data_IF_554969518907
#
_entry.id   IF_554969518907
#
_cell.length_a   1.000
_cell.length_b   1.000
_cell.length_c   1.000
_cell.angle_alpha   90.00
_cell.angle_beta   90.00
_cell.angle_gamma   90.00
#
_symmetry.space_group_name_H-M   'P 1'
#
loop_
_entity.id
_entity.type
_entity.pdbx_description
1 polymer ?
#
# COMPACT_ATOMS: atom_id res chain seq x y z
N UNK A 1 -21.67 47.38 -22.12
CA UNK A 1 -21.93 47.47 -20.25
C UNK A 1 -21.85 45.96 -19.82
N UNK A 2 -21.01 45.15 -19.73
CA UNK A 2 -19.76 44.93 -18.55
C UNK A 2 -19.13 43.76 -18.59
N UNK A 3 -18.01 43.87 -19.00
CA UNK A 3 -17.12 42.63 -18.12
C UNK A 3 -17.14 41.17 -18.62
N UNK A 4 -16.15 41.13 -19.29
CA UNK A 4 -15.13 39.22 -19.24
C UNK A 4 -15.14 38.97 -18.04
N UNK A 5 -14.84 37.39 -18.31
CA UNK A 5 -13.48 36.93 -17.53
C UNK A 5 -13.50 35.50 -17.82
N UNK A 6 -12.42 35.09 -18.19
CA UNK A 6 -11.96 33.84 -18.41
C UNK A 6 -10.94 33.19 -16.71
N UNK A 7 -11.29 31.64 -16.36
CA UNK A 7 -10.29 31.36 -16.00
C UNK A 7 -10.64 29.68 -16.52
N UNK A 8 -9.82 29.22 -17.57
CA UNK A 8 -8.44 28.50 -17.12
C UNK A 8 -8.49 27.46 -15.84
N UNK A 9 -8.24 26.38 -16.61
CA UNK A 9 -8.51 25.01 -16.07
C UNK A 9 -7.12 24.85 -15.03
N UNK A 10 -7.19 23.74 -13.91
CA UNK A 10 -6.06 23.00 -13.67
C UNK A 10 -6.75 21.51 -13.78
N UNK A 11 -6.52 20.65 -14.45
CA UNK A 11 -6.27 19.23 -14.30
C UNK A 11 -5.10 19.13 -12.82
N UNK A 12 -5.25 18.87 -12.35
CA UNK A 12 -4.62 18.38 -10.97
C UNK A 12 -4.46 17.07 -10.81
N UNK A 13 -3.87 16.19 -11.03
CA UNK A 13 -3.34 14.89 -10.99
C UNK A 13 -3.44 14.67 -9.32
N UNK A 14 -4.38 14.16 -8.93
CA UNK A 14 -3.68 13.06 -7.05
C UNK A 14 -3.37 11.93 -7.55
N UNK A 15 -2.51 11.64 -7.36
CA UNK A 15 -1.57 10.43 -7.52
C UNK A 15 -1.04 10.40 -6.01
N UNK A 16 -1.02 9.37 -5.20
CA UNK A 16 -0.70 9.28 -4.03
C UNK A 16 -1.79 9.45 -2.61
N UNK A 17 -2.39 8.73 -1.77
CA UNK A 17 -1.68 7.40 -1.27
C UNK A 17 -2.90 6.43 -0.75
N UNK A 18 -3.26 5.60 -0.79
CA UNK A 18 -3.69 4.58 -0.54
C UNK A 18 -2.78 3.49 0.12
N UNK A 19 -2.26 3.19 1.34
CA UNK A 19 -1.97 1.91 1.78
C UNK A 19 -3.50 1.21 2.39
N UNK A 20 -3.66 0.45 1.26
CA UNK A 20 -5.39 -0.33 1.55
C UNK A 20 -4.70 -1.79 1.60
N UNK A 21 -4.97 -2.79 2.59
CA UNK A 21 -5.15 -4.11 2.05
C UNK A 21 -5.03 -4.42 0.76
N UNK A 22 -4.08 -5.18 0.30
CA UNK A 22 -4.05 -6.41 -0.66
C UNK A 22 -5.59 -7.64 -0.80
N UNK A 23 -6.77 -7.01 -0.77
CA UNK A 23 -7.19 -7.81 -1.38
C UNK A 23 -6.95 -7.82 -2.95
N UNK A 24 -6.40 -9.32 -3.60
CA UNK A 24 -6.02 -9.51 -4.81
C UNK A 24 -7.62 -8.86 -5.85
N UNK A 25 -7.88 -8.04 -5.84
CA UNK A 25 -8.44 -8.00 -7.34
C UNK A 25 -7.69 -8.34 -8.20
N UNK A 26 -7.84 -9.27 -9.24
CA UNK A 26 -7.19 -9.78 -10.08
C UNK A 26 -7.85 -9.00 -10.85
N UNK A 27 -7.35 -7.74 -11.44
CA UNK A 27 -7.78 -7.10 -12.42
C UNK A 27 -7.68 -7.98 -13.68
N UNK A 28 -8.76 -7.94 -14.42
CA UNK A 28 -8.99 -8.29 -15.61
C UNK A 28 -7.70 -8.19 -16.48
N UNK A 29 -6.85 -8.86 -16.89
CA UNK A 29 -5.98 -8.68 -18.23
C UNK A 29 -6.10 -8.55 -19.25
N UNK A 30 -6.47 -6.93 -19.32
CA UNK A 30 -7.26 -6.33 -20.28
C UNK A 30 -6.13 -5.16 -20.39
N UNK A 31 -5.30 -5.62 -21.48
CA UNK A 31 -4.80 -5.23 -22.72
C UNK A 31 -3.23 -3.76 -22.23
N UNK A 32 -2.89 -3.75 -21.41
CA UNK A 32 -2.01 -2.82 -21.03
C UNK A 32 -0.14 -2.60 -21.63
N UNK A 33 -0.61 -1.72 -22.83
CA UNK A 33 0.26 -1.39 -23.57
C UNK A 33 1.31 0.00 -22.74
N UNK A 34 1.65 -0.32 -20.94
CA UNK A 34 1.84 0.44 -20.22
C UNK A 34 2.56 -0.38 -19.29
N UNK A 35 3.67 0.30 -18.97
CA UNK A 35 4.90 -0.31 -17.32
C UNK A 35 4.85 0.94 -16.85
N UNK A 36 4.65 0.41 -15.81
CA UNK A 36 4.46 1.71 -14.57
C UNK A 36 5.43 1.28 -13.62
N UNK A 37 6.51 1.76 -13.29
CA UNK A 37 7.41 1.44 -12.10
C UNK A 37 7.80 2.43 -11.11
N UNK A 38 7.69 1.86 -10.29
CA UNK A 38 7.62 3.69 -8.85
C UNK A 38 8.58 3.00 -8.00
N UNK A 39 9.91 3.89 -7.48
CA UNK A 39 10.98 3.48 -6.11
C UNK A 39 9.76 4.36 -4.91
N UNK A 40 10.19 3.19 -3.95
CA UNK A 40 10.24 3.76 -2.35
C UNK A 40 11.14 3.69 -1.68
N UNK A 41 11.72 4.76 -1.17
CA UNK A 41 12.19 4.76 -0.12
C UNK A 41 12.04 4.98 1.06
N UNK A 42 12.88 4.19 2.09
CA UNK A 42 12.23 4.17 3.36
C UNK A 42 13.54 3.50 4.43
N UNK A 43 12.86 2.46 5.84
CA UNK A 43 13.98 1.79 6.70
C UNK A 43 13.27 0.44 6.44
N UNK A 44 13.89 -0.56 6.47
CA UNK A 44 14.07 -1.84 6.29
C UNK A 44 14.22 -2.70 7.88
N UNK A 45 13.64 -2.76 8.54
CA UNK A 45 13.71 -3.87 9.91
C UNK A 45 13.99 -5.61 9.37
N UNK A 46 15.17 -6.08 9.15
CA UNK A 46 15.57 -7.05 9.20
C UNK A 46 14.92 -8.18 9.61
N UNK A 47 14.48 -7.64 11.31
CA UNK A 47 14.63 -9.03 12.52
C UNK A 47 12.72 -8.75 11.90
N UNK A 48 12.29 -8.15 11.72
CA UNK A 48 10.48 -8.23 11.40
C UNK A 48 10.20 -8.37 9.97
N UNK A 49 10.96 -7.97 9.69
CA UNK A 49 11.14 -7.91 8.17
C UNK A 49 9.86 -6.59 6.79
N UNK A 50 10.08 -5.89 8.08
CA UNK A 50 8.92 -4.39 7.84
C UNK A 50 9.91 -3.66 7.41
N UNK A 51 8.73 -3.08 5.75
CA UNK A 51 9.60 -1.80 5.68
C UNK A 51 8.92 -0.76 5.90
N UNK A 52 9.64 0.76 6.31
CA UNK A 52 8.77 1.87 6.75
C UNK A 52 9.16 2.54 5.47
N UNK A 53 8.09 3.03 4.72
CA UNK A 53 8.42 4.27 3.82
C UNK A 53 9.01 5.79 4.44
N UNK A 54 9.91 6.45 4.03
CA UNK A 54 10.52 7.39 4.23
C UNK A 54 9.12 8.94 4.36
N UNK A 55 9.01 9.42 5.86
CA UNK A 55 7.96 10.25 5.83
C UNK A 55 8.45 11.47 5.11
N UNK A 56 7.51 12.46 4.40
CA UNK A 56 8.01 13.69 4.12
C UNK A 56 8.85 14.58 4.99
N UNK A 57 10.49 15.15 4.41
CA UNK A 57 10.54 15.80 5.36
C UNK A 57 11.30 15.30 6.28
N UNK A 58 11.85 13.98 5.80
CA UNK A 58 12.37 12.99 7.51
C UNK A 58 14.04 13.71 7.01
N UNK A 59 14.58 13.84 8.28
CA UNK A 59 15.83 14.03 8.38
C UNK A 59 16.44 12.84 8.20
N UNK A 60 17.42 12.80 7.06
CA UNK A 60 18.27 11.58 6.60
C UNK A 60 19.94 12.16 7.25
N UNK A 61 20.86 11.73 8.31
CA UNK A 61 22.08 11.66 8.20
C UNK A 61 23.22 10.82 7.64
N UNK A 62 24.41 11.28 7.73
CA UNK A 62 25.71 10.44 7.15
C UNK A 62 25.32 9.39 8.04
N UNK A 63 25.80 8.30 7.02
CA UNK A 63 26.00 6.64 7.53
C UNK A 63 24.39 6.03 7.73
N UNK A 64 22.95 6.88 7.47
CA UNK A 64 21.72 6.38 7.81
C UNK A 64 21.71 5.09 6.63
N UNK A 65 21.34 4.06 6.52
CA UNK A 65 20.87 3.04 5.56
C UNK A 65 19.83 3.27 5.18
N UNK A 66 19.24 3.61 3.82
CA UNK A 66 17.86 3.80 3.03
C UNK A 66 17.70 2.52 2.23
N UNK A 67 16.62 1.92 2.59
CA UNK A 67 16.24 0.76 1.38
C UNK A 67 15.23 1.63 0.48
N UNK A 68 15.93 0.94 -0.38
CA UNK A 68 15.04 1.40 -1.81
C UNK A 68 14.13 -0.02 -2.28
N UNK A 69 12.74 0.36 -2.41
CA UNK A 69 12.00 -0.71 -3.22
C UNK A 69 11.49 -0.45 -4.43
N UNK A 70 11.74 -1.24 -5.52
CA UNK A 70 11.27 -1.05 -6.58
C UNK A 70 9.93 -2.11 -6.55
N UNK A 71 8.82 -1.12 -7.23
CA UNK A 71 7.41 -1.72 -7.14
C UNK A 71 6.70 -1.43 -8.64
N UNK A 72 6.62 -2.39 -9.38
CA UNK A 72 5.70 -2.26 -10.58
C UNK A 72 4.18 -2.21 -10.26
N UNK A 73 3.70 -1.23 -10.87
CA UNK A 73 1.86 -0.96 -10.94
C UNK A 73 1.61 -1.25 -11.63
N UNK A 74 1.81 -1.83 -12.69
CA UNK A 74 1.08 -2.78 -14.10
C UNK A 74 1.26 -3.61 -13.75
N UNK A 75 -0.31 -4.42 -14.37
CA UNK A 75 -0.13 -6.15 -14.47
C UNK A 75 0.40 -5.98 -16.04
N UNK A 76 1.01 -6.82 -16.48
CA UNK A 76 1.92 -7.17 -17.72
C UNK A 76 2.08 -8.75 -17.66
N UNK A 77 2.01 -9.36 -18.63
CA UNK A 77 2.64 -10.70 -18.68
C UNK A 77 4.37 -10.77 -18.87
N UNK A 78 5.13 -11.33 -18.24
CA UNK A 78 6.55 -10.88 -18.30
C UNK A 78 7.46 -12.41 -18.26
N UNK A 79 8.28 -12.35 -19.02
CA UNK A 79 9.72 -13.63 -18.77
C UNK A 79 10.93 -12.50 -18.19
N UNK A 80 11.83 -12.76 -18.74
CA UNK A 80 13.43 -12.41 -18.18
C UNK A 80 12.80 -10.91 -18.25
N UNK A 81 13.64 -10.19 -17.06
CA UNK A 81 13.77 -8.85 -16.60
C UNK A 81 15.15 -8.18 -16.22
N UNK A 82 15.31 -6.86 -16.85
CA UNK A 82 16.67 -6.43 -16.48
C UNK A 82 16.89 -4.94 -15.87
N UNK A 83 16.84 -4.76 -14.64
CA UNK A 83 16.40 -3.46 -14.06
C UNK A 83 17.85 -2.56 -14.12
N UNK A 84 17.84 -1.35 -14.38
CA UNK A 84 18.77 -0.35 -14.05
C UNK A 84 18.64 0.47 -13.30
N UNK A 85 19.22 0.68 -11.93
CA UNK A 85 18.91 1.97 -10.85
C UNK A 85 19.68 2.72 -10.94
N UNK A 86 19.40 3.93 -11.25
CA UNK A 86 21.02 4.91 -11.07
C UNK A 86 20.46 5.84 -9.47
N UNK A 87 21.27 6.09 -8.96
CA UNK A 87 21.78 6.98 -7.69
C UNK A 87 22.70 8.30 -7.87
N UNK A 88 22.56 9.27 -7.08
CA UNK A 88 23.86 9.91 -7.44
C UNK A 88 25.49 9.58 -6.03
N UNK A 89 25.66 9.18 -6.88
CA UNK A 89 27.32 8.41 -6.06
C UNK A 89 27.86 9.23 -5.14
N UNK A 90 28.24 10.60 -5.30
CA UNK A 90 28.96 11.56 -4.29
C UNK A 90 27.27 11.58 -3.12
N UNK A 91 26.44 11.18 -2.73
CA UNK A 91 25.42 10.81 -2.01
C UNK A 91 25.44 9.65 -1.41
N UNK A 92 25.67 8.64 -2.43
CA UNK A 92 25.38 7.32 -1.36
C UNK A 92 26.41 6.08 -1.83
N UNK A 93 26.62 5.39 -1.34
CA UNK A 93 27.26 4.20 -1.18
C UNK A 93 26.25 2.62 -0.73
N UNK A 94 26.02 1.87 -2.25
CA UNK A 94 25.39 1.05 -2.16
C UNK A 94 25.97 -0.07 -1.16
N UNK A 95 25.18 -0.45 -0.49
CA UNK A 95 25.23 -1.93 0.36
C UNK A 95 25.60 -3.37 0.14
N UNK A 96 26.10 -4.04 0.20
CA UNK A 96 26.21 -5.44 -0.30
C UNK A 96 27.14 -5.12 -1.76
N UNK A 97 27.50 -6.50 -2.08
CA UNK A 97 28.36 -6.10 -3.54
C UNK A 97 27.54 -7.73 -4.57
N UNK A 98 27.32 -7.52 -5.91
CA UNK A 98 26.94 -8.00 -6.63
C UNK A 98 25.67 -8.73 -6.46
N UNK A 99 25.05 -9.90 -6.46
CA UNK A 99 23.77 -10.53 -5.96
C UNK A 99 23.64 -10.08 -4.50
N UNK A 100 23.95 -9.99 -3.73
CA UNK A 100 24.17 -10.34 -2.43
C UNK A 100 23.48 -9.13 -2.04
N UNK A 101 23.90 -7.70 -2.93
CA UNK A 101 23.38 -6.32 -2.19
C UNK A 101 21.67 -6.54 -2.84
N UNK A 102 21.00 -7.14 -3.34
CA UNK A 102 19.67 -7.32 -3.46
C UNK A 102 18.67 -8.64 -2.36
N UNK A 103 17.91 -8.23 -2.20
CA UNK A 103 16.93 -8.69 -1.46
C UNK A 103 15.27 -8.73 -2.35
N UNK A 104 14.93 -9.73 -3.02
CA UNK A 104 14.07 -9.92 -4.02
C UNK A 104 12.85 -10.29 -3.01
N UNK A 105 11.16 -10.00 -3.04
CA UNK A 105 10.30 -10.57 -3.09
C UNK A 105 9.93 -11.97 -3.35
N UNK A 106 10.24 -12.59 -2.32
CA UNK A 106 9.83 -14.01 -3.20
C UNK A 106 8.14 -14.89 -2.34
N UNK A 107 7.25 -13.66 -2.06
CA UNK A 107 6.30 -13.94 -2.12
C UNK A 107 5.52 -13.05 -3.61
N UNK A 108 6.18 -12.72 -4.24
CA UNK A 108 6.08 -11.96 -5.96
C UNK A 108 5.86 -13.01 -6.23
N UNK A 109 4.74 -13.73 -7.17
CA UNK A 109 4.44 -14.60 -8.14
C UNK A 109 5.28 -14.71 -9.07
N UNK A 110 5.97 -13.66 -9.39
CA UNK A 110 6.82 -13.70 -10.51
C UNK A 110 8.32 -14.15 -10.39
N UNK A 111 8.46 -14.62 -8.86
CA UNK A 111 10.06 -15.06 -8.43
C UNK A 111 9.48 -16.67 -8.34
N UNK A 112 8.27 -17.21 -7.68
CA UNK A 112 7.97 -18.45 -7.28
C UNK A 112 7.65 -19.13 -9.03
N UNK A 113 7.16 -18.45 -9.61
CA UNK A 113 6.57 -19.22 -11.24
C UNK A 113 7.45 -18.61 -12.08
N UNK A 114 7.84 -17.43 -12.95
CA UNK A 114 8.66 -17.18 -14.01
C UNK A 114 10.24 -16.93 -13.90
N UNK A 115 10.90 -16.96 -12.74
CA UNK A 115 11.96 -16.81 -12.37
C UNK A 115 12.59 -18.05 -12.07
N UNK A 116 13.73 -18.36 -12.77
CA UNK A 116 14.88 -19.62 -12.46
C UNK A 116 16.10 -19.02 -11.10
N UNK A 117 16.28 -17.80 -11.45
CA UNK A 117 17.19 -16.94 -10.71
C UNK A 117 17.31 -15.35 -10.88
N UNK A 118 18.26 -15.05 -10.40
CA UNK A 118 18.64 -14.00 -9.99
C UNK A 118 20.23 -13.63 -10.33
N UNK A 119 20.69 -12.48 -10.85
CA UNK A 119 22.23 -11.45 -10.60
C UNK A 119 22.13 -10.25 -10.41
N UNK A 120 23.11 -10.44 -9.72
CA UNK A 120 22.77 -8.34 -9.48
C UNK A 120 24.65 -8.20 -9.51
N UNK A 121 24.70 -6.60 -9.94
CA UNK A 121 25.74 -5.72 -10.30
C UNK A 121 25.81 -4.45 -9.34
N UNK A 122 26.73 -3.79 -8.76
CA UNK A 122 26.38 -2.97 -7.94
C UNK A 122 27.49 -1.76 -8.52
N UNK A 123 27.97 -2.09 -9.50
CA UNK A 123 29.16 -0.55 -10.02
C UNK A 123 28.48 -1.70 -11.96
N UNK A 124 28.39 -0.40 -12.23
CA UNK A 124 28.15 -0.44 -14.00
C UNK A 124 29.33 0.52 -14.71
N UNK A 125 30.13 -0.35 -15.61
CA UNK A 125 31.14 1.18 -15.77
C UNK A 125 30.99 1.82 -16.87
N UNK A 126 31.67 2.61 -17.35
CA UNK A 126 31.44 4.07 -18.11
C UNK A 126 31.27 3.10 -19.70
N UNK A 127 32.02 1.90 -20.15
CA UNK A 127 31.75 1.54 -21.95
C UNK A 127 30.46 1.05 -21.57
N UNK A 128 29.44 0.73 -20.94
CA UNK A 128 28.36 0.06 -20.50
C UNK A 128 27.21 1.25 -20.64
N UNK A 129 27.40 2.06 -20.62
CA UNK A 129 26.14 3.19 -20.42
C UNK A 129 26.08 3.64 -21.91
N UNK A 130 24.58 3.99 -21.94
CA UNK A 130 24.32 4.10 -23.19
C UNK A 130 25.04 5.77 -23.98
N UNK A 131 25.35 5.75 -25.33
CA UNK A 131 26.00 6.75 -25.51
C UNK A 131 24.39 8.18 -25.31
N UNK A 132 23.64 8.35 -25.41
CA UNK A 132 22.38 8.94 -25.13
C UNK A 132 22.74 9.84 -23.78
N UNK A 133 23.48 9.36 -22.97
CA UNK A 133 23.54 10.19 -21.76
C UNK A 133 24.83 11.03 -21.49
N UNK A 134 25.03 12.00 -21.18
CA UNK A 134 25.56 13.31 -21.64
C UNK A 134 26.90 13.54 -20.25
N UNK A 135 27.51 15.01 -19.77
CA UNK A 135 28.55 15.12 -19.26
C UNK A 135 27.06 16.03 -18.19
N UNK A 136 27.13 15.21 -16.89
CA UNK A 136 26.28 15.67 -15.91
C UNK A 136 24.88 14.76 -15.71
N UNK A 137 24.94 13.33 -16.61
CA UNK A 137 23.67 12.41 -16.40
C UNK A 137 24.55 11.22 -16.49
N UNK A 138 25.92 11.05 -16.42
CA UNK A 138 26.44 9.73 -16.11
C UNK A 138 27.00 9.41 -15.40
N UNK A 139 27.84 8.73 -15.27
CA UNK A 139 29.12 8.14 -14.53
C UNK A 139 29.82 9.18 -13.64
N UNK A 140 30.05 10.55 -14.03
CA UNK A 140 30.48 11.44 -13.45
C UNK A 140 29.49 11.92 -12.17
N UNK A 141 28.30 11.95 -12.27
CA UNK A 141 27.50 12.06 -11.32
C UNK A 141 26.96 11.16 -11.14
N UNK A 142 26.75 9.81 -11.53
CA UNK A 142 25.40 8.90 -11.23
C UNK A 142 26.28 7.81 -11.24
N UNK A 143 26.11 6.39 -10.34
CA UNK A 143 26.58 5.40 -10.32
C UNK A 143 25.08 4.86 -10.65
N UNK A 144 25.15 3.24 -11.86
CA UNK A 144 24.11 2.51 -11.77
C UNK A 144 24.25 1.09 -11.35
N UNK A 145 23.42 0.29 -10.77
CA UNK A 145 23.18 -0.90 -10.32
C UNK A 145 22.32 -1.47 -11.31
N UNK A 146 23.13 -2.83 -11.56
CA UNK A 146 21.88 -3.88 -12.26
C UNK A 146 21.30 -5.20 -11.57
N UNK A 147 20.12 -5.57 -11.97
CA UNK A 147 19.72 -6.70 -11.46
C UNK A 147 19.04 -7.28 -12.73
N UNK A 148 18.91 -8.64 -12.69
CA UNK A 148 18.87 -9.50 -14.05
C UNK A 148 18.00 -10.76 -13.34
N UNK A 149 16.87 -10.91 -13.34
CA UNK A 149 16.16 -12.02 -13.19
C UNK A 149 15.81 -13.09 -14.79
N UNK A 150 16.50 -14.13 -14.44
CA UNK A 150 16.33 -15.07 -15.85
C UNK A 150 14.98 -15.48 -15.66
N UNK A 151 14.47 -15.82 -16.89
CA UNK A 151 13.02 -16.40 -16.96
C UNK A 151 13.34 -18.09 -18.13
N UNK A 152 13.22 -18.86 -17.75
CA UNK A 152 13.57 -19.73 -19.24
C UNK A 152 12.83 -21.62 -18.84
N UNK A 153 13.43 -22.09 -19.40
CA UNK A 153 12.75 -23.66 -19.18
C UNK A 153 13.25 -24.32 -17.91
N UNK A 154 13.80 -23.77 -16.73
CA UNK A 154 14.10 -24.38 -15.87
C UNK A 154 13.50 -23.48 -14.55
N UNK A 155 12.66 -22.32 -15.19
CA UNK A 155 11.73 -21.86 -13.94
C UNK A 155 10.18 -23.19 -13.47
N UNK A 156 9.64 -22.58 -12.70
CA UNK A 156 8.98 -23.90 -12.21
C UNK A 156 7.03 -23.44 -13.02
N UNK A 157 7.43 -22.41 -14.13
CA UNK A 157 6.50 -22.20 -14.81
C UNK A 157 6.46 -23.28 -16.47
N UNK A 158 7.70 -24.00 -16.39
CA UNK A 158 8.27 -24.61 -17.19
C UNK A 158 9.04 -23.42 -18.31
N UNK A 159 9.15 -22.23 -18.35
CA UNK A 159 9.98 -21.43 -19.42
C UNK A 159 8.61 -20.70 -19.90
N UNK A 160 7.18 -20.61 -19.08
CA UNK A 160 6.37 -19.89 -19.78
C UNK A 160 6.32 -18.29 -18.95
N UNK A 161 5.77 -17.58 -19.79
CA UNK A 161 5.32 -15.97 -19.12
C UNK A 161 4.64 -15.81 -18.09
N UNK A 162 4.90 -14.69 -16.72
CA UNK A 162 4.07 -15.02 -16.09
C UNK A 162 3.69 -13.03 -15.42
N UNK A 163 2.24 -13.24 -15.35
CA UNK A 163 2.04 -12.07 -14.53
C UNK A 163 3.02 -11.66 -13.28
N UNK A 164 3.11 -10.04 -13.76
CA UNK A 164 3.75 -9.15 -12.99
C UNK A 164 2.98 -8.62 -11.78
N UNK A 165 2.67 -9.31 -10.48
CA UNK A 165 1.44 -8.55 -9.71
C UNK A 165 2.11 -7.37 -9.99
N UNK A 166 1.08 -6.15 -9.19
CA UNK A 166 1.67 -4.96 -8.42
C UNK A 166 2.36 -4.76 -6.97
N UNK A 167 2.87 -5.87 -6.68
CA UNK A 167 3.07 -6.03 -5.81
C UNK A 167 5.01 -5.81 -5.29
N UNK A 168 5.50 -4.75 -4.34
CA UNK A 168 7.42 -5.27 -4.53
C UNK A 168 7.99 -5.77 -5.21
N UNK A 169 9.37 -5.89 -5.94
CA UNK A 169 9.42 -6.70 -6.77
C UNK A 169 11.17 -7.26 -6.08
N UNK A 170 12.08 -6.30 -5.83
CA UNK A 170 13.05 -6.34 -5.17
C UNK A 170 13.57 -5.18 -4.30
N UNK A 171 14.79 -5.08 -3.33
CA UNK A 171 15.11 -3.94 -2.66
C UNK A 171 16.43 -4.07 -2.86
N UNK A 172 16.83 -2.95 -2.26
CA UNK A 172 18.77 -2.89 -2.04
C UNK A 172 18.63 -1.24 -1.49
N UNK A 173 19.91 -1.33 -0.55
CA UNK A 173 19.71 -0.47 0.61
C UNK A 173 21.23 0.53 0.01
N UNK A 174 21.21 1.43 0.17
CA UNK A 174 21.90 2.84 -0.05
C UNK A 174 22.36 3.38 1.57
N UNK A 175 23.69 3.46 1.84
CA UNK A 175 24.19 4.42 3.02
C UNK A 175 24.46 6.04 2.25
N UNK A 176 23.52 7.03 3.10
CA UNK A 176 23.78 8.05 3.06
C UNK A 176 25.65 8.14 3.42
N UNK A 177 26.19 9.51 2.24
CA UNK A 177 27.60 10.08 2.53
C UNK A 177 28.11 10.79 3.41
N UNK A 178 26.59 11.54 3.47
CA UNK A 178 26.52 13.37 4.56
C UNK A 178 25.30 13.17 4.89
N UNK A 179 25.49 14.38 5.54
CA UNK A 179 23.54 14.67 5.73
C UNK A 179 23.35 15.04 4.82
N UNK A 180 21.87 14.74 4.90
CA UNK A 180 20.77 15.75 3.82
C UNK A 180 20.41 16.91 4.14
N UNK A 181 20.19 17.83 3.91
CA UNK A 181 20.06 19.38 4.18
C UNK A 181 18.89 19.72 3.21
N UNK A 182 18.14 20.92 3.56
CA UNK A 182 17.43 21.50 1.97
C UNK A 182 18.52 21.95 0.82
N UNK A 183 18.22 21.17 -0.11
CA UNK A 183 18.85 21.55 -1.58
C UNK A 183 19.84 20.66 -1.79
N UNK A 184 20.19 19.58 -0.46
CA UNK A 184 21.31 18.31 -0.87
C UNK A 184 20.76 17.93 -2.27
N UNK A 185 19.56 17.38 -2.80
CA UNK A 185 19.44 17.14 -3.93
C UNK A 185 19.76 15.45 -4.54
N UNK A 186 19.92 14.68 -3.64
CA UNK A 186 20.34 13.40 -3.82
C UNK A 186 19.30 12.43 -4.26
N UNK A 187 19.52 11.88 -5.46
CA UNK A 187 18.87 11.52 -6.85
C UNK A 187 19.16 10.05 -6.78
N UNK A 188 17.95 9.03 -6.71
CA UNK A 188 17.65 8.49 -7.08
C UNK A 188 16.78 7.47 -8.35
N UNK A 189 17.07 7.30 -9.18
CA UNK A 189 16.02 7.07 -10.30
C UNK A 189 16.57 6.15 -11.46
N UNK A 190 15.30 5.55 -12.21
CA UNK A 190 14.96 4.73 -13.22
C UNK A 190 15.00 5.76 -14.31
N UNK A 191 16.16 5.22 -15.40
CA UNK A 191 15.94 6.21 -16.89
C UNK A 191 15.66 5.35 -17.76
N UNK A 192 14.63 5.92 -18.47
CA UNK A 192 14.19 4.68 -19.65
C UNK A 192 15.56 4.38 -21.03
N UNK A 193 15.94 5.52 -21.03
CA UNK A 193 17.14 5.20 -22.10
C UNK A 193 18.05 4.17 -21.85
N UNK A 194 17.94 3.34 -20.77
CA UNK A 194 19.01 2.32 -20.63
C UNK A 194 17.99 0.75 -21.30
N UNK A 195 16.69 0.96 -21.36
CA UNK A 195 15.61 0.19 -21.71
C UNK A 195 15.79 -0.07 -23.34
N UNK A 196 15.97 -1.59 -23.49
CA UNK A 196 15.29 -2.01 -25.04
C UNK A 196 14.55 -1.62 -25.19
N UNK A 197 14.25 -1.29 -26.85
CA UNK A 197 12.99 -0.59 -27.39
C UNK A 197 13.24 -1.46 -29.16
N UNK A 198 11.90 -1.03 -29.81
CA UNK A 198 12.05 -1.53 -31.21
C UNK A 198 12.96 -0.89 -31.86
N UNK A 199 13.90 0.15 -31.57
CA UNK A 199 14.87 0.76 -32.27
C UNK A 199 16.40 0.60 -32.15
N UNK A 200 16.32 -0.09 -30.72
CA UNK A 200 17.64 -0.20 -29.97
C UNK A 200 17.59 -1.59 -29.19
N UNK A 201 17.74 -2.97 -29.33
CA UNK A 201 17.50 -4.31 -28.87
C UNK A 201 18.79 -4.59 -28.07
N UNK A 202 19.84 -3.78 -28.41
CA UNK A 202 21.41 -4.21 -27.63
C UNK A 202 21.52 -3.25 -26.33
N UNK A 203 20.59 -2.71 -25.80
CA UNK A 203 20.63 -2.29 -24.57
C UNK A 203 21.01 -3.09 -23.78
N UNK A 204 21.02 -2.47 -22.26
CA UNK A 204 21.13 -3.33 -21.14
C UNK A 204 19.92 -3.54 -20.36
N UNK A 205 19.40 -2.95 -19.67
CA UNK A 205 17.81 -3.14 -19.58
C UNK A 205 16.92 -3.47 -20.41
N UNK A 206 16.33 -3.99 -19.68
CA UNK A 206 15.16 -5.12 -20.56
C UNK A 206 14.04 -5.93 -20.33
N UNK A 207 12.61 -5.30 -20.30
CA UNK A 207 11.66 -6.11 -19.81
C UNK A 207 10.71 -6.82 -20.66
N UNK A 208 11.14 -8.41 -20.91
CA UNK A 208 10.49 -8.99 -22.21
C UNK A 208 9.00 -9.24 -21.73
N UNK A 209 8.05 -8.21 -22.74
CA UNK A 209 6.66 -8.20 -22.64
C UNK A 209 6.05 -9.61 -23.25
N UNK A 210 4.94 -10.08 -22.65
CA UNK A 210 4.16 -10.95 -23.45
C UNK A 210 2.56 -10.68 -23.31
N UNK A 211 2.20 -10.77 -24.77
CA UNK A 211 0.30 -10.69 -24.56
C UNK A 211 -0.22 -11.76 -23.97
N UNK A 212 0.32 -12.87 -23.99
CA UNK A 212 -0.44 -14.27 -23.22
C UNK A 212 0.91 -14.90 -22.28
N UNK A 213 0.35 -14.78 -20.52
CA UNK A 213 0.91 -15.64 -19.78
C UNK A 213 1.25 -16.52 -20.08
N UNK A 214 0.76 -17.41 -21.05
CA UNK A 214 1.17 -18.48 -21.17
C UNK A 214 1.59 -18.67 -22.55
N UNK A 215 2.24 -17.93 -23.34
CA UNK A 215 3.33 -17.75 -23.90
C UNK A 215 4.40 -18.26 -23.60
N UNK A 216 5.27 -19.49 -24.54
CA UNK A 216 6.45 -19.64 -24.09
C UNK A 216 7.27 -18.49 -23.98
N UNK A 217 8.09 -18.64 -23.24
CA UNK A 217 9.93 -17.47 -23.69
C UNK A 217 10.60 -18.75 -24.47
N UNK A 218 10.04 -17.88 -25.80
CA UNK A 218 11.15 -19.04 -26.82
C UNK A 218 12.55 -18.36 -26.67
N UNK A 219 13.49 -19.28 -26.18
CA UNK A 219 14.98 -19.36 -26.18
C UNK A 219 15.76 -18.30 -27.23
N UNK A 220 14.94 -18.23 -28.06
CA UNK A 220 15.44 -16.69 -29.92
C UNK A 220 14.31 -16.20 -30.17
N UNK A 221 12.82 -16.00 -29.27
CA UNK A 221 11.80 -16.00 -30.19
C UNK A 221 11.50 -14.18 -29.35
N UNK A 222 11.64 -13.67 -30.71
CA UNK A 222 11.82 -11.83 -30.69
C UNK A 222 10.99 -11.14 -29.43
N UNK A 223 10.99 -10.96 -28.38
CA UNK A 223 11.01 -10.12 -27.04
C UNK A 223 10.14 -9.11 -27.55
N UNK A 224 9.27 -8.85 -27.13
CA UNK A 224 8.46 -7.77 -27.53
C UNK A 224 8.64 -6.41 -26.46
N UNK A 225 9.33 -5.22 -27.11
CA UNK A 225 9.57 -4.27 -26.42
C UNK A 225 8.72 -3.21 -26.78
N UNK A 226 7.57 -3.33 -27.52
CA UNK A 226 6.91 -1.94 -28.41
C UNK A 226 5.56 -2.28 -27.43
N UNK A 227 6.12 -1.46 -26.24
CA UNK A 227 5.37 -1.05 -25.11
C UNK A 227 5.80 0.30 -24.52
N UNK A 228 4.70 1.48 -23.38
CA UNK A 228 5.35 2.14 -23.16
C UNK A 228 5.89 1.78 -21.74
N UNK A 229 6.71 2.92 -21.16
CA UNK A 229 7.08 2.36 -20.15
C UNK A 229 6.98 4.03 -19.06
N UNK A 230 6.53 3.97 -18.55
CA UNK A 230 6.48 5.36 -17.08
C UNK A 230 7.11 4.81 -15.76
N UNK A 231 8.18 6.18 -15.89
CA UNK A 231 9.40 5.80 -14.81
C UNK A 231 9.31 7.27 -14.17
N UNK A 232 7.91 7.81 -14.55
CA UNK A 232 8.03 9.10 -13.62
C UNK A 232 7.97 8.80 -12.26
N UNK A 233 7.34 7.91 -11.60
CA UNK A 233 7.11 7.75 -9.85
C UNK A 233 8.40 6.60 -9.74
N UNK A 234 9.46 6.42 -10.42
CA UNK A 234 10.56 6.39 -10.37
C UNK A 234 11.60 7.18 -10.46
N UNK A 235 12.06 8.04 -10.04
CA UNK A 235 12.45 9.48 -9.98
C UNK A 235 12.41 10.12 -8.98
N UNK A 236 12.82 10.21 -7.40
CA UNK A 236 13.21 10.11 -6.09
C UNK A 236 14.63 10.75 -6.36
N UNK A 237 14.16 12.36 -5.40
CA UNK A 237 14.94 12.99 -4.81
C UNK A 237 14.58 13.85 -3.30
N UNK A 238 16.07 13.29 -3.00
CA UNK A 238 15.83 13.73 -1.49
C UNK A 238 17.36 14.65 -0.88
N UNK A 239 16.58 15.40 0.45
CA UNK A 239 15.53 15.02 1.39
C UNK A 239 14.30 15.47 0.38
N UNK A 240 12.86 14.66 0.69
CA UNK A 240 12.16 15.00 -0.07
C UNK A 240 11.26 16.68 0.82
N UNK A 241 11.24 17.15 0.37
CA UNK A 241 10.42 18.89 0.48
C UNK A 241 9.24 18.55 1.40
N UNK A 242 9.51 18.96 2.80
CA UNK A 242 8.31 18.82 3.31
C UNK A 242 7.73 20.09 3.53
N UNK A 243 6.37 19.83 2.96
CA UNK A 243 5.38 20.61 2.90
C UNK A 243 4.67 19.78 4.42
N UNK A 244 5.17 20.32 5.46
CA UNK A 244 4.55 19.47 6.27
C UNK A 244 2.91 20.14 6.35
N UNK A 245 2.04 19.05 5.91
CA UNK A 245 0.30 19.20 6.21
C UNK A 245 -0.01 18.68 6.91
N UNK A 246 -0.65 19.37 8.32
CA UNK A 246 -1.38 18.38 9.10
C UNK A 246 -3.25 18.02 8.70
N UNK A 247 -3.00 16.93 9.03
CA UNK A 247 -4.77 16.49 9.04
C UNK A 247 -5.02 15.97 9.85
N UNK A 248 -6.55 16.30 10.24
CA UNK A 248 -7.65 16.25 11.48
C UNK A 248 -8.32 14.65 11.18
N UNK A 249 -7.95 13.94 11.85
CA UNK A 249 -9.19 12.93 12.45
C UNK A 249 -10.60 13.36 13.48
N UNK A 250 -11.70 13.69 12.95
CA UNK A 250 -12.57 13.65 13.30
C UNK A 250 -14.00 12.49 13.83
N UNK A 251 -14.13 12.35 15.24
CA UNK A 251 -15.17 11.19 15.63
C UNK A 251 -16.63 11.72 16.18
N UNK A 252 -17.27 11.54 15.02
CA UNK A 252 -18.99 11.53 15.35
C UNK A 252 -19.33 9.98 16.03
N UNK A 253 -19.51 11.05 16.94
CA UNK A 253 -20.34 9.51 18.32
C UNK A 253 -21.95 9.49 18.18
N UNK A 254 -22.40 10.14 17.33
CA UNK A 254 -23.95 9.98 17.07
C UNK A 254 -24.68 9.79 18.47
N UNK A 255 -24.06 10.56 19.75
CA UNK A 255 -24.91 10.81 20.70
C UNK A 255 -24.26 9.90 22.14
N UNK A 256 -23.17 9.08 21.56
CA UNK A 256 -22.23 8.26 22.64
C UNK A 256 -21.58 9.62 23.20
N UNK A 257 -20.36 9.01 24.37
CA UNK A 257 -19.38 9.99 24.65
C UNK A 257 -18.46 10.74 23.95
N UNK A 258 -18.52 11.65 24.48
CA UNK A 258 -17.75 12.90 23.63
C UNK A 258 -15.90 12.23 23.11
N UNK A 259 -15.85 12.26 21.73
CA UNK A 259 -14.35 12.02 21.45
C UNK A 259 -13.42 13.50 20.84
N UNK A 260 -12.44 13.67 21.42
CA UNK A 260 -12.11 14.90 21.07
C UNK A 260 -11.00 14.29 19.04
N UNK A 261 -11.28 15.44 18.51
CA UNK A 261 -10.42 15.37 17.41
C UNK A 261 -9.02 14.93 17.45
N UNK A 262 -8.37 14.17 16.74
CA UNK A 262 -6.96 14.07 16.83
C UNK A 262 -6.19 14.52 15.53
N UNK A 263 -5.42 15.64 15.68
CA UNK A 263 -4.94 16.55 14.37
C UNK A 263 -3.07 15.88 14.70
N UNK A 264 -2.47 15.74 13.99
CA UNK A 264 -1.18 15.36 13.38
C UNK A 264 -0.75 15.38 12.33
N UNK A 265 0.90 15.30 11.94
CA UNK A 265 1.32 15.56 10.56
C UNK A 265 1.07 14.30 9.59
N UNK A 266 0.64 14.94 8.83
CA UNK A 266 0.42 13.33 7.35
C UNK A 266 1.47 12.50 7.56
N UNK A 267 1.30 11.30 7.32
CA UNK A 267 1.74 10.13 7.59
C UNK A 267 2.32 10.05 8.79
N UNK A 268 2.40 10.69 10.05
CA UNK A 268 2.58 10.14 11.45
C UNK A 268 1.82 8.72 12.38
N UNK A 269 2.05 8.08 13.18
CA UNK A 269 1.01 7.31 13.70
C UNK A 269 0.07 7.94 14.49
N UNK A 270 -0.79 7.60 14.29
CA UNK A 270 -2.47 7.79 15.26
C UNK A 270 -2.82 6.62 16.14
N UNK A 271 -2.90 7.32 17.50
CA UNK A 271 -3.07 6.33 18.26
C UNK A 271 -4.82 6.39 18.55
N UNK A 272 -5.55 5.02 18.32
CA UNK A 272 -6.73 5.51 18.66
C UNK A 272 -7.75 5.68 19.81
N UNK A 273 -8.45 6.15 19.86
CA UNK A 273 -8.99 6.50 21.15
C UNK A 273 -9.91 5.74 21.64
N UNK A 274 -10.22 5.43 22.96
CA UNK A 274 -11.21 4.56 23.54
C UNK A 274 -12.64 4.11 22.80
N UNK A 275 -13.20 3.00 22.70
CA UNK A 275 -14.38 3.16 21.70
C UNK A 275 -15.56 3.88 22.60
N UNK A 276 -16.01 4.25 22.08
CA UNK A 276 -17.53 5.66 22.71
C UNK A 276 -18.47 4.98 23.46
N UNK A 277 -18.93 4.99 24.35
CA UNK A 277 -20.21 4.25 25.24
C UNK A 277 -21.15 5.21 25.07
N UNK A 278 -22.76 4.51 24.76
CA UNK A 278 -23.99 5.70 24.69
C UNK A 278 -24.98 4.55 25.16
N UNK A 279 -25.39 5.07 26.04
CA UNK A 279 -26.54 4.66 27.09
C UNK A 279 -27.88 3.85 26.23
N UNK A 280 -28.37 2.72 26.58
CA UNK A 280 -28.96 1.83 25.40
C UNK A 280 -28.45 0.86 24.28
N UNK A 281 -27.34 1.71 23.76
CA UNK A 281 -26.58 1.07 22.47
C UNK A 281 -25.48 0.31 23.23
N UNK A 282 -25.04 -0.61 22.19
CA UNK A 282 -23.78 -0.94 22.09
C UNK A 282 -23.04 -0.89 20.87
N UNK A 283 -22.08 -0.27 21.00
CA UNK A 283 -20.52 0.31 20.28
C UNK A 283 -20.41 -0.81 18.79
N UNK A 284 -21.23 -0.66 17.98
CA UNK A 284 -20.25 -1.97 17.18
C UNK A 284 -19.26 -1.66 16.50
N UNK A 285 -18.69 -0.30 15.68
CA UNK A 285 -17.59 0.02 14.61
C UNK A 285 -17.94 1.24 14.21
N UNK A 286 -16.34 1.71 13.88
CA UNK A 286 -16.85 3.01 13.39
C UNK A 286 -17.54 2.78 12.11
N UNK A 287 -18.30 3.69 11.04
CA UNK A 287 -18.31 3.10 9.23
C UNK A 287 -16.81 3.16 8.47
N UNK A 288 -16.00 3.57 8.83
CA UNK A 288 -14.95 3.47 8.73
C UNK A 288 -13.66 2.87 9.05
N UNK A 289 -12.85 2.67 9.18
CA UNK A 289 -11.75 2.25 9.82
C UNK A 289 -10.81 3.04 10.15
N UNK A 290 -9.87 3.43 11.41
CA UNK A 290 -9.67 4.66 11.54
C UNK A 290 -8.11 4.61 11.25
N UNK A 291 -7.73 5.17 10.50
CA UNK A 291 -6.27 5.06 9.92
C UNK A 291 -5.53 5.06 10.85
N UNK A 292 -4.58 4.04 10.22
CA UNK A 292 -3.30 3.57 11.32
C UNK A 292 -2.23 5.05 11.37
N UNK A 293 -2.20 5.21 10.11
CA UNK A 293 -1.36 7.17 9.76
C UNK A 293 -2.19 8.28 10.13
N UNK A 294 -1.73 9.27 9.81
CA UNK A 294 -3.01 10.73 9.66
C UNK A 294 -3.11 10.61 8.03
N UNK A 295 -3.75 10.65 7.96
CA UNK A 295 -4.14 11.12 6.19
C UNK A 295 -3.90 12.14 5.72
N UNK A 296 -3.21 12.17 4.31
CA UNK A 296 -3.55 12.99 3.41
C UNK A 296 -4.49 14.17 3.58
N UNK A 297 -5.57 14.25 3.82
CA UNK A 297 -7.19 14.71 4.17
C UNK A 297 -7.11 14.91 5.50
N UNK A 298 -8.01 15.61 5.92
CA UNK A 298 -9.14 15.53 6.98
C UNK A 298 -10.21 14.30 6.47
N UNK A 299 -10.11 13.30 7.82
CA UNK A 299 -11.33 12.58 8.01
C UNK A 299 -12.53 12.35 8.96
N UNK A 300 -13.75 11.60 8.24
CA UNK A 300 -14.32 11.77 9.69
C UNK A 300 -14.64 10.50 9.86
N UNK A 301 -14.71 9.71 10.89
CA UNK A 301 -15.40 8.73 11.09
C UNK A 301 -16.52 8.62 12.46
N UNK A 302 -17.59 7.84 11.90
CA UNK A 302 -18.91 8.14 12.38
C UNK A 302 -19.39 6.63 13.46
N UNK A 303 -19.40 6.67 14.55
CA UNK A 303 -20.10 5.52 15.42
C UNK A 303 -21.25 4.51 14.80
N UNK A 304 -21.17 3.56 14.69
CA UNK A 304 -22.52 2.37 14.11
C UNK A 304 -22.73 2.03 15.46
N UNK A 305 -24.05 2.08 16.14
CA UNK A 305 -24.87 1.63 17.77
C UNK A 305 -25.91 0.59 16.69
N UNK A 306 -25.91 -0.37 17.84
CA UNK A 306 -27.19 -1.40 17.89
C UNK A 306 -27.79 -1.06 18.57
N UNK A 307 -28.90 -1.14 18.71
CA UNK A 307 -29.79 -0.99 20.51
C UNK A 307 -30.02 -2.28 21.06
N UNK A 308 -29.45 -1.77 22.50
CA UNK A 308 -29.60 -2.79 23.12
C UNK A 308 -31.34 -3.30 23.52
N UNK A 309 -31.39 -4.83 23.38
CA UNK A 309 -32.68 -5.23 23.48
C UNK A 309 -33.77 -5.39 22.25
N UNK A 310 -33.40 -4.82 21.11
CA UNK A 310 -34.20 -4.84 20.02
C UNK A 310 -33.50 -5.94 18.70
N UNK A 311 -34.05 -7.18 19.06
CA UNK A 311 -33.29 -8.27 18.43
C UNK A 311 -33.57 -8.71 17.41
N UNK A 312 -35.00 -8.18 16.81
CA UNK A 312 -35.35 -8.57 15.59
C UNK A 312 -34.83 -7.09 14.53
N UNK A 313 -34.27 -6.20 15.44
CA UNK A 313 -33.71 -5.03 14.36
C UNK A 313 -35.21 -4.18 13.64
N UNK A 314 -35.87 -4.45 14.40
CA UNK A 314 -37.33 -3.57 13.44
C UNK A 314 -37.45 -1.91 14.23
N UNK A 315 -36.49 -1.39 15.08
CA UNK A 315 -36.54 -0.20 15.84
C UNK A 315 -37.33 0.12 16.94
N UNK A 316 -37.74 -1.16 17.49
CA UNK A 316 -39.06 -0.90 18.64
C UNK A 316 -38.47 -2.35 20.01
N UNK A 317 -37.91 -1.85 20.56
CA UNK A 317 -37.73 -2.92 22.07
C UNK A 317 -39.56 -3.24 22.45
N UNK A 318 -39.52 -4.82 22.56
CA UNK A 318 -40.78 -5.40 22.59
C UNK A 318 -40.88 -6.86 23.68
N UNK A 319 -41.81 -7.44 23.37
CA UNK A 319 -41.34 -8.64 24.44
C UNK A 319 -41.17 -9.58 23.43
N UNK A 320 -41.72 -9.21 22.50
CA UNK A 320 -41.10 -10.27 20.78
C UNK A 320 -39.53 -10.41 20.85
N UNK A 321 -38.89 -9.19 21.28
CA UNK A 321 -37.24 -9.13 21.28
C UNK A 321 -36.80 -10.24 22.27
N UNK A 322 -37.31 -10.31 23.72
CA UNK A 322 -37.33 -11.06 24.59
C UNK A 322 -37.79 -12.67 24.20
N UNK A 323 -38.75 -12.83 24.05
CA UNK A 323 -38.87 -14.24 23.22
C UNK A 323 -37.84 -14.68 21.98
N UNK A 324 -37.59 -14.05 21.41
CA UNK A 324 -36.63 -14.33 20.35
C UNK A 324 -35.10 -14.51 21.18
N UNK A 325 -34.61 -13.90 22.11
CA UNK A 325 -33.13 -14.22 23.28
C UNK A 325 -33.64 -15.86 23.42
N UNK A 326 -35.20 -15.97 24.07
CA UNK A 326 -35.64 -17.30 24.96
C UNK A 326 -35.70 -18.75 23.40
N UNK A 327 -36.03 -18.11 22.08
CA UNK A 327 -36.23 -19.06 21.50
C UNK A 327 -34.68 -19.42 21.40
N UNK A 328 -33.68 -18.50 20.85
CA UNK A 328 -32.39 -18.81 20.68
C UNK A 328 -31.41 -19.65 21.92
N UNK A 329 -31.53 -19.13 23.34
CA UNK A 329 -31.41 -19.96 24.01
C UNK A 329 -31.59 -21.17 24.26
N UNK A 330 -32.81 -21.59 23.57
CA UNK A 330 -33.62 -22.93 23.20
C UNK A 330 -33.20 -23.61 22.42
N UNK A 331 -32.09 -22.68 21.42
CA UNK A 331 -32.31 -23.64 19.88
C UNK A 331 -32.84 -23.74 19.05
N UNK A 332 -34.26 -22.79 19.45
CA UNK A 332 -35.01 -23.04 18.41
C UNK A 332 -34.90 -21.91 17.22
N UNK A 333 -34.06 -21.09 17.17
CA UNK A 333 -33.55 -20.05 16.23
C UNK A 333 -32.47 -19.22 16.61
N UNK A 334 -31.84 -19.54 15.49
CA UNK A 334 -30.41 -18.85 15.46
C UNK A 334 -30.63 -17.47 15.05
N UNK A 335 -29.82 -16.61 16.03
CA UNK A 335 -29.47 -15.15 16.08
C UNK A 335 -28.12 -14.94 15.34
N UNK A 336 -27.50 -13.99 14.69
CA UNK A 336 -26.31 -13.64 13.68
C UNK A 336 -26.60 -11.74 13.75
N UNK A 337 -24.98 -11.64 13.20
CA UNK A 337 -24.98 -10.20 13.59
C UNK A 337 -25.13 -9.54 14.65
N UNK A 338 -26.25 -8.37 14.39
CA UNK A 338 -26.30 -7.20 15.16
C UNK A 338 -27.52 -7.43 16.07
N UNK A 339 -28.36 -9.16 15.62
CA UNK A 339 -29.12 -9.49 16.75
C UNK A 339 -28.82 -9.93 17.79
N UNK A 340 -26.91 -10.79 17.87
CA UNK A 340 -26.64 -11.28 18.58
C UNK A 340 -25.82 -9.89 19.77
N UNK A 341 -25.45 -8.85 19.68
CA UNK A 341 -24.88 -7.32 20.03
C UNK A 341 -26.24 -6.99 20.75
N UNK A 342 -27.84 -7.07 20.45
CA UNK A 342 -28.98 -6.54 20.38
C UNK A 342 -29.03 -7.20 21.59
N UNK A 343 -29.01 -8.40 21.64
CA UNK A 343 -29.76 -9.31 22.42
C UNK A 343 -28.64 -9.77 23.80
N UNK A 344 -27.32 -9.45 24.11
CA UNK A 344 -26.95 -9.35 25.32
C UNK A 344 -26.95 -7.96 26.06
N UNK A 345 -28.08 -8.01 26.51
CA UNK A 345 -28.68 -6.78 27.04
C UNK A 345 -28.47 -6.44 28.42
N UNK A 346 -27.81 -7.12 29.48
CA UNK A 346 -27.03 -7.06 30.43
C UNK A 346 -25.32 -6.95 30.08
N UNK A 347 -24.88 -6.73 29.02
CA UNK A 347 -23.14 -6.49 29.09
C UNK A 347 -22.29 -7.59 29.84
N UNK A 348 -23.19 -9.05 29.79
CA UNK A 348 -21.60 -9.88 30.51
C UNK A 348 -21.16 -10.46 29.44
N UNK A 349 -21.30 -10.64 27.86
CA UNK A 349 -20.64 -11.42 26.94
C UNK A 349 -21.25 -12.55 26.80
N UNK A 350 -22.23 -12.81 27.17
CA UNK A 350 -23.34 -14.36 27.02
C UNK A 350 -24.88 -14.15 27.03
N UNK A 351 -25.28 -14.22 26.08
CA UNK A 351 -26.95 -14.50 25.32
C UNK A 351 -27.53 -15.48 26.43
N UNK A 352 -28.44 -15.31 27.44
CA UNK A 352 -28.89 -16.18 28.39
C UNK A 352 -30.67 -15.48 28.52
N UNK A 353 -30.92 -17.03 29.54
CA UNK A 353 -32.38 -16.13 29.84
C UNK A 353 -32.43 -14.84 30.56
N UNK A 354 -31.30 -14.41 31.55
CA UNK A 354 -31.43 -13.83 32.17
C UNK A 354 -31.42 -12.43 31.18
N UNK A 355 -30.87 -12.19 30.19
CA UNK A 355 -31.74 -11.11 28.83
C UNK A 355 -32.63 -11.25 28.45
N UNK A 356 -33.59 -11.96 28.24
CA UNK A 356 -35.09 -11.89 27.77
C UNK A 356 -35.42 -11.26 29.19
N UNK A 357 -34.61 -11.61 30.00
CA UNK A 357 -35.76 -11.12 31.64
C UNK A 357 -35.44 -9.43 32.01
N UNK A 358 -34.10 -8.90 31.48
CA UNK A 358 -33.58 -7.52 31.44
C UNK A 358 -34.18 -6.67 30.45
N UNK A 359 -34.40 -7.12 28.98
CA UNK A 359 -35.33 -6.51 28.11
C UNK A 359 -37.04 -6.24 28.26
N UNK A 360 -37.33 -7.78 28.64
CA UNK A 360 -38.73 -7.92 29.38
C UNK A 360 -38.84 -6.59 30.40
N UNK A 361 -38.18 -6.54 31.88
CA UNK A 361 -38.72 -5.34 32.77
C UNK A 361 -38.12 -3.85 31.92
N UNK A 362 -37.57 -3.71 30.69
CA UNK A 362 -37.28 -2.30 30.04
C UNK A 362 -39.04 -2.50 29.29
N UNK A 363 -39.27 -3.57 28.70
CA UNK A 363 -40.60 -3.18 28.12
C UNK A 363 -41.91 -2.98 29.45
N UNK A 364 -41.55 -3.70 30.41
CA UNK A 364 -42.47 -3.33 31.62
C UNK A 364 -42.24 -1.82 32.02
N UNK A 365 -41.25 -1.14 31.76
CA UNK A 365 -41.11 -0.19 32.36
C UNK A 365 -40.83 0.02 33.85
N UNK A 366 -40.08 -1.10 34.39
CA UNK A 366 -39.57 -1.46 35.58
C UNK A 366 -37.61 -0.77 35.25
N UNK A 367 -37.12 -1.01 34.41
CA UNK A 367 -35.88 0.44 34.43
C UNK A 367 -35.61 0.80 33.02
N UNK A 368 -35.33 1.68 32.99
CA UNK A 368 -35.61 3.02 31.74
C UNK A 368 -34.22 3.21 31.14
N UNK A 369 -33.30 1.95 31.72
CA UNK A 369 -31.98 1.41 31.16
C UNK A 369 -31.27 0.56 31.28
N UNK A 370 -30.97 0.01 30.29
CA UNK A 370 -30.32 -1.39 30.33
C UNK A 370 -29.24 -0.83 31.07
N UNK A 371 -28.66 -2.12 31.87
CA UNK A 371 -27.18 -2.65 32.67
C UNK A 371 -26.16 -2.70 31.87
N UNK A 372 -25.39 -1.68 32.38
CA UNK A 372 -23.66 -1.76 31.78
C UNK A 372 -23.20 -2.91 31.49
#
# INVERSE_FOLDING_TARGET
MKKARKLFGVALAIALVFNVFAIAAVAETNDVAHLDVNLQVGTYDVGTEVFTPLALGATISQDDVLTVRVTPESNFCVGAQNYLIMFDKNKFEVQGAGGDAFTVNADNAYFDQASSGYSGATNIPDINWPATFTAGERYDVYQAIQINFQADSNSNSGGYARALPGTWLFQFDLKATEDFVEGTDARIFLDDRWFRNPSSTNLKGYITKYDDCDEIIAYQGNPNYDYTRDFTGADITLPTEGVITTSTITFVTGGGTVIGPLTGDVGSPVVAPANPTRTNYVFKAWDTAIPAVFPADDVTVTAQWVMKGDTNGNGAITAADATLVLRHVAELTALSGDAMLAADSNGNGTITAADATVISRYVAEIITQFPD
#
